data_IF_124323881732
#
_entry.id   IF_124323881732
#
_cell.length_a   1.000
_cell.length_b   1.000
_cell.length_c   1.000
_cell.angle_alpha   90.00
_cell.angle_beta   90.00
_cell.angle_gamma   90.00
#
_symmetry.space_group_name_H-M   'P 1'
#
loop_
_entity.id
_entity.type
_entity.pdbx_description
1 polymer ?
#
# COMPACT_ATOMS: atom_id res chain seq x y z
N UNK A 1 -5.67 -10.96 14.25
CA UNK A 1 -4.53 -10.42 15.43
C UNK A 1 -3.86 -9.50 14.48
N UNK A 2 -4.17 -8.10 14.27
CA UNK A 2 -3.81 -7.22 13.41
C UNK A 2 -1.95 -7.14 14.17
N UNK A 3 -1.54 -6.53 12.72
CA UNK A 3 -0.07 -6.13 13.28
C UNK A 3 -0.29 -4.15 13.93
N UNK A 4 -1.17 -3.93 13.97
CA UNK A 4 -1.86 -2.34 14.09
C UNK A 4 -1.82 -1.99 15.47
N UNK A 5 -1.96 -3.42 15.75
CA UNK A 5 -2.02 -3.31 17.67
C UNK A 5 -1.15 -3.99 19.10
N UNK A 6 0.11 -3.92 17.96
CA UNK A 6 1.16 -4.69 18.53
C UNK A 6 2.83 -3.62 18.89
N UNK A 7 2.48 -3.39 19.81
CA UNK A 7 3.96 -2.07 20.23
C UNK A 7 5.22 -2.05 19.12
N UNK A 8 5.64 -1.49 18.52
CA UNK A 8 6.51 -1.71 17.73
C UNK A 8 8.08 -0.86 18.46
N UNK A 9 9.33 -1.79 18.54
CA UNK A 9 10.53 -1.21 19.30
C UNK A 9 11.60 -0.92 18.31
N UNK A 10 11.91 -0.05 17.86
CA UNK A 10 13.03 -0.08 17.03
C UNK A 10 14.73 0.53 17.65
N UNK A 11 15.49 -0.24 17.65
CA UNK A 11 16.35 0.15 18.76
C UNK A 11 16.62 0.49 19.89
N UNK A 12 15.32 -0.20 20.37
CA UNK A 12 15.12 0.09 21.87
C UNK A 12 14.59 1.18 22.42
N UNK A 13 13.90 1.61 21.09
CA UNK A 13 12.63 3.00 20.82
C UNK A 13 11.26 2.57 20.83
N UNK A 14 10.58 2.65 22.01
CA UNK A 14 9.11 2.29 21.87
C UNK A 14 8.60 3.56 20.82
N UNK A 15 7.11 3.20 19.90
CA UNK A 15 6.62 3.67 19.03
C UNK A 15 7.52 5.09 18.25
N UNK A 16 8.78 4.23 17.70
CA UNK A 16 10.00 4.81 17.06
C UNK A 16 9.34 5.22 15.97
N UNK A 17 8.32 4.62 15.30
CA UNK A 17 8.20 4.63 13.96
C UNK A 17 6.47 4.34 14.05
N UNK A 18 5.73 5.06 13.39
CA UNK A 18 3.87 5.14 13.09
C UNK A 18 3.69 3.80 12.37
N UNK A 19 4.37 3.80 11.65
CA UNK A 19 4.27 2.53 10.45
C UNK A 19 5.30 1.63 9.96
N UNK A 20 5.42 0.41 10.12
CA UNK A 20 6.18 -0.34 9.65
C UNK A 20 6.50 0.18 7.94
N UNK A 21 6.03 0.15 7.55
CA UNK A 21 6.47 1.11 5.72
C UNK A 21 7.53 2.13 5.81
N UNK A 22 7.46 2.54 7.22
CA UNK A 22 8.36 3.75 7.08
C UNK A 22 10.19 3.19 7.35
N UNK A 23 10.48 2.08 7.59
CA UNK A 23 11.28 1.66 7.48
C UNK A 23 12.06 0.87 5.81
N UNK A 24 13.08 0.81 5.55
CA UNK A 24 13.98 0.22 4.47
C UNK A 24 13.78 -1.55 4.99
N UNK A 25 13.47 -2.47 4.37
CA UNK A 25 13.71 -3.83 4.61
C UNK A 25 15.55 -4.18 4.42
N UNK A 26 16.31 -3.38 3.74
CA UNK A 26 17.70 -3.15 3.73
C UNK A 26 18.02 -2.92 4.73
N UNK A 27 17.36 -2.04 5.71
CA UNK A 27 18.46 -1.21 6.74
C UNK A 27 18.17 -2.15 8.10
N UNK A 28 17.49 -3.23 8.07
CA UNK A 28 16.97 -3.92 8.78
C UNK A 28 17.81 -5.20 8.85
N UNK A 29 18.45 -5.21 10.30
CA UNK A 29 19.74 -6.48 10.42
C UNK A 29 18.76 -7.82 11.25
N UNK A 30 17.59 -6.91 12.31
CA UNK A 30 17.13 -8.64 12.77
C UNK A 30 15.92 -7.71 13.08
N UNK A 31 14.81 -8.79 13.19
CA UNK A 31 13.31 -8.69 13.55
C UNK A 31 12.80 -9.67 14.30
N UNK A 32 12.35 -9.47 15.62
CA UNK A 32 12.24 -10.29 16.79
C UNK A 32 10.68 -10.58 17.20
N UNK A 33 9.60 -11.34 17.81
CA UNK A 33 8.82 -10.92 18.18
C UNK A 33 8.06 -11.37 19.53
N UNK A 34 7.98 -10.63 20.18
CA UNK A 34 7.94 -11.52 21.83
C UNK A 34 6.30 -11.28 21.75
N UNK A 35 5.77 -12.92 22.12
CA UNK A 35 4.50 -13.13 22.29
C UNK A 35 4.36 -13.27 23.84
N UNK A 36 5.21 -13.60 24.42
CA UNK A 36 4.73 -14.44 25.97
C UNK A 36 4.73 -13.30 27.15
N UNK A 37 3.97 -13.12 28.06
CA UNK A 37 3.40 -12.25 28.91
C UNK A 37 5.46 -11.70 29.91
N UNK A 38 5.99 -12.50 30.47
CA UNK A 38 7.00 -12.45 30.94
C UNK A 38 8.08 -11.93 30.04
N UNK A 39 8.40 -12.01 28.68
CA UNK A 39 8.98 -11.48 27.83
C UNK A 39 8.83 -9.66 27.17
N UNK A 40 7.48 -9.83 27.43
CA UNK A 40 6.58 -8.35 27.01
C UNK A 40 6.69 -7.25 28.54
N UNK A 41 6.31 -8.15 29.50
CA UNK A 41 6.21 -7.36 30.83
C UNK A 41 7.48 -6.02 31.16
N UNK A 42 8.61 -5.95 30.51
CA UNK A 42 9.47 -4.40 30.57
C UNK A 42 9.03 -3.62 29.42
N UNK A 43 7.89 -3.91 28.89
CA UNK A 43 7.27 -2.97 28.09
C UNK A 43 5.42 -2.43 28.41
N UNK A 44 5.41 -2.98 29.78
CA UNK A 44 4.10 -2.37 30.15
C UNK A 44 2.63 -3.05 29.50
N UNK A 45 2.02 -2.07 29.88
CA UNK A 45 0.52 -2.10 29.36
C UNK A 45 0.58 -1.77 27.75
N UNK A 46 1.38 -1.73 27.18
CA UNK A 46 1.73 -1.46 25.94
C UNK A 46 1.86 -2.41 25.18
N UNK A 47 2.99 -3.01 25.75
CA UNK A 47 3.04 -4.52 25.40
C UNK A 47 2.37 -6.33 25.31
N UNK A 48 0.90 -5.98 25.86
CA UNK A 48 -0.06 -6.80 26.10
C UNK A 48 -0.46 -7.32 25.23
N UNK A 49 -0.05 -6.86 23.76
CA UNK A 49 -0.54 -7.72 22.63
C UNK A 49 0.77 -7.64 21.36
N UNK A 50 1.55 -7.72 22.51
CA UNK A 50 2.91 -8.82 21.79
C UNK A 50 4.41 -7.86 21.47
N UNK A 51 5.31 -7.25 20.96
CA UNK A 51 5.76 -7.21 20.81
C UNK A 51 7.13 -6.98 19.40
N UNK A 52 7.01 -6.35 18.81
CA UNK A 52 8.08 -6.66 17.76
C UNK A 52 9.14 -5.65 17.81
N UNK A 53 10.56 -6.27 17.76
CA UNK A 53 11.19 -5.37 18.01
C UNK A 53 12.50 -5.81 16.98
N UNK A 54 12.93 -4.64 16.02
CA UNK A 54 13.44 -4.24 15.22
C UNK A 54 14.82 -3.92 15.16
N UNK A 55 15.61 -4.39 15.46
CA UNK A 55 17.11 -3.74 15.17
C UNK A 55 17.41 -3.64 13.63
N UNK A 56 18.02 -2.38 13.90
CA UNK A 56 18.57 -1.96 12.59
C UNK A 56 20.47 -2.01 12.15
N UNK A 57 20.78 -1.84 10.72
CA UNK A 57 22.39 -2.13 10.69
C UNK A 57 22.69 -0.88 11.27
N UNK A 58 23.77 -0.90 11.97
CA UNK A 58 24.93 -0.08 12.25
C UNK A 58 26.30 -0.36 11.80
N UNK A 59 26.77 1.33 11.76
CA UNK A 59 28.29 1.10 11.15
C UNK A 59 29.30 -0.45 11.82
N UNK A 60 30.27 -0.82 11.13
CA UNK A 60 31.03 -2.02 11.17
C UNK A 60 32.32 -0.86 12.39
N UNK A 61 32.58 -1.46 13.55
CA UNK A 61 33.39 -0.93 14.32
C UNK A 61 35.15 -1.69 13.72
N UNK A 62 35.76 -1.33 13.45
CA UNK A 62 37.12 -1.78 13.44
C UNK A 62 37.13 -2.58 11.83
N UNK A 63 36.91 -1.64 11.04
CA UNK A 63 36.46 -2.24 9.69
C UNK A 63 38.05 -1.87 8.80
N UNK A 64 38.77 -2.31 8.57
CA UNK A 64 39.81 -1.94 8.07
C UNK A 64 39.54 -0.91 6.02
N UNK A 65 38.26 -1.09 5.86
CA UNK A 65 38.26 -0.55 4.74
C UNK A 65 36.26 -0.13 4.75
N UNK A 66 35.82 1.18 4.37
CA UNK A 66 34.48 0.66 4.41
C UNK A 66 33.57 0.33 3.25
N UNK A 67 32.69 -0.34 3.48
CA UNK A 67 31.98 -1.17 2.68
C UNK A 67 30.63 -0.34 2.03
N UNK A 68 30.56 -1.04 0.98
CA UNK A 68 29.46 -0.50 -0.29
C UNK A 68 28.61 -1.45 -0.81
N UNK A 69 27.15 -1.13 -0.17
CA UNK A 69 26.70 -2.17 -0.70
C UNK A 69 25.32 -1.29 -1.53
N UNK A 70 25.35 -2.19 -2.54
CA UNK A 70 23.87 -1.95 -3.53
C UNK A 70 23.10 -3.01 -3.68
N UNK A 71 22.02 -2.85 -3.39
CA UNK A 71 20.79 -4.02 -3.51
C UNK A 71 19.65 -3.52 -4.81
N UNK A 72 19.42 -4.51 -5.66
CA UNK A 72 18.03 -3.70 -6.07
C UNK A 72 17.33 -5.23 -6.34
N UNK A 73 16.16 -5.36 -6.38
CA UNK A 73 15.07 -5.81 -6.25
C UNK A 73 13.67 -5.47 -7.29
N UNK A 74 13.22 -6.13 -7.95
CA UNK A 74 12.72 -6.23 -9.08
C UNK A 74 11.48 -6.82 -9.56
N UNK A 75 10.52 -6.66 -9.87
CA UNK A 75 9.38 -7.63 -9.80
C UNK A 75 8.15 -7.50 -10.40
N UNK A 76 7.49 -8.30 -10.62
CA UNK A 76 5.83 -7.72 -11.33
C UNK A 76 5.02 -8.73 -10.66
N UNK A 77 3.68 -7.73 -10.48
CA UNK A 77 2.14 -8.55 -10.14
C UNK A 77 1.40 -8.15 -11.38
N UNK A 78 0.50 -8.87 -11.10
CA UNK A 78 -0.51 -9.32 -11.65
C UNK A 78 -1.89 -9.91 -10.72
N UNK A 79 -2.56 -9.88 -11.48
CA UNK A 79 -4.42 -11.03 -10.93
C UNK A 79 -4.25 -11.59 -11.29
N UNK A 80 -3.65 -12.99 -10.08
CA UNK A 80 -3.27 -14.05 -10.81
C UNK A 80 -4.59 -14.88 -11.18
N UNK A 81 -6.14 -14.77 -11.27
CA UNK A 81 -7.18 -15.55 -10.90
C UNK A 81 -7.94 -14.80 -12.02
N UNK A 82 -8.43 -14.98 -13.16
CA UNK A 82 -9.62 -14.80 -13.67
C UNK A 82 -11.20 -15.67 -13.03
N UNK A 83 -11.58 -14.31 -12.54
CA UNK A 83 -13.02 -14.72 -11.73
C UNK A 83 -14.30 -15.68 -13.30
N UNK A 84 -14.39 -16.58 -12.86
CA UNK A 84 -15.58 -16.78 -13.88
C UNK A 84 -16.62 -16.61 -13.70
N UNK A 85 -17.40 -15.12 -14.06
CA UNK A 85 -18.47 -14.14 -14.01
C UNK A 85 -19.05 -14.23 -15.78
N UNK A 86 -20.03 -14.00 -15.72
CA UNK A 86 -20.92 -13.87 -17.00
C UNK A 86 -20.12 -12.99 -17.97
N UNK A 87 -20.02 -13.74 -19.38
CA UNK A 87 -20.00 -12.83 -20.65
C UNK A 87 -21.06 -12.00 -20.75
N UNK A 88 -21.16 -10.95 -21.64
CA UNK A 88 -22.58 -10.33 -21.98
C UNK A 88 -23.34 -11.11 -22.34
N UNK A 89 -23.35 -12.11 -23.14
CA UNK A 89 -23.99 -12.84 -23.64
C UNK A 89 -24.73 -13.48 -22.87
N UNK A 90 -24.15 -14.23 -21.97
CA UNK A 90 -24.24 -15.05 -20.74
C UNK A 90 -25.27 -14.60 -19.77
N UNK A 91 -24.64 -13.29 -19.67
CA UNK A 91 -25.85 -12.31 -18.50
C UNK A 91 -26.96 -11.54 -19.44
N UNK A 92 -27.14 -11.57 -20.53
CA UNK A 92 -28.26 -11.26 -21.26
C UNK A 92 -29.49 -12.24 -21.78
N UNK A 93 -28.55 -13.60 -21.73
CA UNK A 93 -29.59 -15.26 -21.69
C UNK A 93 -30.12 -15.15 -20.36
N UNK A 94 -29.43 -15.26 -19.23
CA UNK A 94 -29.75 -15.46 -17.95
C UNK A 94 -31.01 -14.38 -17.53
N UNK A 95 -30.99 -12.94 -18.02
CA UNK A 95 -31.56 -11.53 -17.58
C UNK A 95 -32.93 -12.30 -18.25
N UNK A 96 -33.05 -12.85 -19.85
CA UNK A 96 -34.50 -13.11 -20.72
C UNK A 96 -34.77 -14.29 -20.09
N UNK A 97 -34.05 -15.23 -19.33
CA UNK A 97 -34.68 -16.38 -18.59
C UNK A 97 -35.46 -16.34 -17.67
N UNK A 98 -34.61 -15.34 -16.53
CA UNK A 98 -34.99 -14.97 -15.42
C UNK A 98 -36.51 -13.74 -15.88
N UNK A 99 -36.24 -12.92 -16.86
CA UNK A 99 -37.69 -12.33 -17.03
C UNK A 99 -39.17 -13.31 -17.39
N UNK A 100 -38.27 -14.61 -18.27
CA UNK A 100 -39.52 -15.22 -18.43
C UNK A 100 -39.91 -15.85 -17.92
N UNK A 101 -38.94 -16.52 -15.98
CA UNK A 101 -39.75 -17.86 -15.19
C UNK A 101 -40.32 -16.59 -14.34
N UNK A 102 -39.95 -15.27 -14.19
CA UNK A 102 -40.75 -14.52 -12.98
C UNK A 102 -41.83 -13.88 -13.56
N UNK A 103 -42.10 -14.08 -15.08
CA UNK A 103 -43.61 -13.89 -15.45
C UNK A 103 -44.52 -14.99 -15.94
N UNK A 104 -44.37 -16.30 -15.79
CA UNK A 104 -44.87 -17.57 -15.70
C UNK A 104 -45.32 -17.63 -13.83
N UNK A 105 -44.95 -17.11 -12.60
CA UNK A 105 -45.40 -16.83 -11.36
C UNK A 105 -46.13 -15.81 -11.44
N UNK A 106 -46.79 -15.07 -12.51
CA UNK A 106 -48.21 -14.29 -12.27
C UNK A 106 -47.67 -12.88 -11.65
N UNK A 107 -46.65 -12.81 -11.47
CA UNK A 107 -46.33 -11.29 -10.81
C UNK A 107 -45.90 -10.30 -12.09
N UNK A 108 -45.86 -10.83 -13.41
CA UNK A 108 -45.57 -9.29 -14.04
C UNK A 108 -45.92 -9.84 -15.70
N UNK A 109 -46.35 -8.91 -16.15
CA UNK A 109 -47.23 -8.84 -17.32
C UNK A 109 -46.44 -9.57 -19.03
N UNK A 110 -45.60 -10.46 -18.79
CA UNK A 110 -44.99 -11.01 -20.24
C UNK A 110 -45.62 -12.54 -19.74
N UNK A 111 -47.11 -12.84 -20.38
CA UNK A 111 -47.57 -14.51 -20.41
C UNK A 111 -46.91 -14.91 -21.25
N UNK A 112 -46.90 -16.14 -21.66
CA UNK A 112 -46.81 -17.49 -22.94
C UNK A 112 -47.08 -17.08 -23.99
N UNK A 113 -45.69 -16.56 -24.98
CA UNK A 113 -46.13 -16.33 -26.36
C UNK A 113 -45.93 -14.76 -26.30
N UNK A 114 -45.20 -14.27 -25.26
CA UNK A 114 -44.81 -12.64 -25.46
C UNK A 114 -43.41 -12.62 -26.62
N UNK A 115 -43.97 -11.66 -27.58
CA UNK A 115 -43.01 -11.42 -28.57
C UNK A 115 -41.45 -11.38 -28.15
N UNK A 116 -40.42 -11.69 -29.03
CA UNK A 116 -39.00 -11.95 -28.29
C UNK A 116 -38.67 -10.43 -28.45
N UNK A 117 -38.84 -9.55 -29.05
CA UNK A 117 -39.00 -7.80 -28.92
C UNK A 117 -39.26 -7.01 -27.10
N UNK A 118 -39.83 -8.15 -26.80
CA UNK A 118 -40.55 -7.49 -25.71
C UNK A 118 -39.34 -8.03 -24.34
N UNK A 119 -38.59 -9.34 -24.78
CA UNK A 119 -37.56 -9.29 -23.54
C UNK A 119 -36.56 -8.31 -23.38
N UNK A 120 -35.79 -7.68 -22.60
CA UNK A 120 -34.67 -7.71 -21.95
C UNK A 120 -33.32 -6.99 -23.47
N UNK A 121 -33.01 -8.36 -23.98
CA UNK A 121 -32.72 -8.87 -25.08
C UNK A 121 -33.51 -9.27 -26.10
N UNK A 122 -33.77 -8.65 -27.11
CA UNK A 122 -33.79 -9.30 -28.49
C UNK A 122 -32.81 -10.47 -28.50
N UNK A 123 -31.65 -9.97 -29.09
CA UNK A 123 -30.50 -10.69 -29.58
C UNK A 123 -29.26 -10.93 -28.14
N UNK A 124 -29.36 -11.73 -27.27
CA UNK A 124 -28.68 -12.07 -26.80
C UNK A 124 -26.97 -12.34 -27.30
N UNK A 125 -26.86 -13.16 -28.11
CA UNK A 125 -25.76 -13.79 -28.35
C UNK A 125 -24.95 -12.46 -29.86
N UNK A 126 -25.64 -11.81 -30.06
CA UNK A 126 -25.09 -10.66 -31.09
C UNK A 126 -24.20 -9.25 -30.09
N UNK A 127 -24.45 -9.67 -28.41
CA UNK A 127 -23.58 -9.13 -27.46
C UNK A 127 -22.09 -9.57 -27.38
N UNK A 128 -21.84 -11.05 -27.84
CA UNK A 128 -20.83 -11.85 -27.69
C UNK A 128 -20.10 -11.45 -25.95
N UNK A 129 -18.51 -11.64 -25.90
CA UNK A 129 -17.84 -11.26 -24.89
C UNK A 129 -18.31 -10.23 -23.93
N UNK A 130 -18.13 -8.91 -24.81
CA UNK A 130 -18.73 -7.76 -23.83
C UNK A 130 -16.96 -7.32 -23.34
N UNK A 131 -18.02 -6.59 -21.98
CA UNK A 131 -16.57 -5.77 -21.42
C UNK A 131 -15.79 -6.86 -20.18
N UNK A 132 -14.69 -7.50 -20.39
CA UNK A 132 -14.02 -7.73 -19.06
C UNK A 132 -13.44 -6.44 -18.31
N UNK A 133 -14.44 -6.02 -17.42
CA UNK A 133 -14.20 -4.88 -15.97
C UNK A 133 -12.92 -5.18 -15.17
N UNK A 134 -12.62 -6.41 -14.76
CA UNK A 134 -11.27 -7.07 -13.89
C UNK A 134 -10.35 -6.85 -14.59
N UNK A 135 -10.08 -7.00 -16.09
CA UNK A 135 -8.87 -6.67 -17.17
C UNK A 135 -8.98 -5.12 -17.25
N UNK A 136 -9.97 -4.45 -17.78
CA UNK A 136 -10.24 -3.26 -17.73
C UNK A 136 -9.71 -2.27 -17.19
N UNK A 137 -9.95 -2.73 -15.46
CA UNK A 137 -9.52 -1.46 -14.71
C UNK A 137 -7.82 -2.13 -14.38
N UNK A 138 -7.29 -3.38 -14.40
CA UNK A 138 -6.29 -4.23 -13.90
C UNK A 138 -5.01 -4.03 -15.02
N UNK A 139 -3.86 -4.24 -14.39
CA UNK A 139 -2.96 -4.44 -15.10
C UNK A 139 -1.39 -5.35 -14.45
N UNK A 140 -0.47 -5.55 -15.05
CA UNK A 140 0.48 -5.50 -15.39
C UNK A 140 1.55 -4.84 -13.88
N UNK A 141 1.34 -4.98 -13.06
CA UNK A 141 2.15 -3.74 -12.08
C UNK A 141 3.84 -4.17 -11.73
N UNK A 142 4.93 -3.02 -11.63
CA UNK A 142 6.19 -3.65 -12.03
C UNK A 142 6.37 -2.87 -10.12
N UNK A 143 6.64 -3.73 -9.65
CA UNK A 143 8.09 -3.61 -8.37
C UNK A 143 9.49 -3.25 -8.61
N UNK A 144 10.00 -1.92 -8.07
CA UNK A 144 11.23 -1.52 -7.96
C UNK A 144 11.66 -1.39 -6.55
N UNK A 145 12.67 -1.50 -6.05
CA UNK A 145 13.64 -1.25 -5.21
C UNK A 145 14.75 -1.03 -4.90
N UNK A 146 15.74 0.13 -5.22
CA UNK A 146 17.36 0.65 -4.88
C UNK A 146 17.50 1.10 -4.11
N UNK A 147 18.65 0.06 -3.16
CA UNK A 147 19.07 0.16 -1.81
C UNK A 147 20.59 0.45 -1.99
N UNK A 148 21.44 1.80 -1.86
CA UNK A 148 22.47 1.92 -1.54
C UNK A 148 22.86 2.15 -0.22
N UNK A 149 24.01 1.39 0.75
CA UNK A 149 24.01 1.36 1.63
C UNK A 149 25.79 2.04 1.50
N UNK A 150 26.26 1.98 2.54
CA UNK A 150 28.05 2.20 3.05
C UNK A 150 28.02 2.58 4.58
N UNK A 151 28.56 1.37 5.09
CA UNK A 151 29.33 1.49 6.40
C UNK A 151 30.56 0.88 6.77
N UNK A 152 31.29 1.58 7.21
CA UNK A 152 32.22 1.16 8.13
C UNK A 152 32.88 1.65 9.37
N UNK A 153 33.94 2.42 9.58
CA UNK A 153 34.29 2.98 11.18
C UNK A 153 35.83 2.36 11.47
N UNK A 154 36.11 3.01 12.63
CA UNK A 154 37.67 2.80 13.41
C UNK A 154 37.58 2.40 14.69
N UNK A 155 38.27 1.86 15.71
CA UNK A 155 38.20 1.38 16.92
C UNK A 155 37.15 2.33 17.85
N UNK A 156 37.01 3.74 17.49
CA UNK A 156 36.11 4.32 18.38
C UNK A 156 35.10 5.07 17.54
N UNK A 157 35.45 5.20 16.28
CA UNK A 157 33.83 5.62 15.56
C UNK A 157 33.55 4.57 14.51
N UNK A 158 32.13 4.38 14.33
CA UNK A 158 31.49 3.55 13.02
C UNK A 158 30.02 4.12 12.74
N UNK A 159 29.83 4.15 11.40
CA UNK A 159 29.05 4.99 10.94
C UNK A 159 28.48 3.80 9.78
N UNK A 160 26.96 4.41 9.49
CA UNK A 160 26.16 3.69 7.99
C UNK A 160 25.60 4.44 7.98
N UNK A 161 25.27 4.81 7.03
CA UNK A 161 24.40 5.34 5.40
C UNK A 161 23.50 4.87 4.61
N UNK A 162 22.27 5.17 4.48
CA UNK A 162 21.66 4.23 3.75
C UNK A 162 20.81 5.32 2.86
N UNK A 163 20.14 5.12 1.39
CA UNK A 163 19.81 5.62 0.81
C UNK A 163 18.79 4.67 -0.28
N UNK A 164 17.44 4.58 -0.17
CA UNK A 164 16.60 3.97 -0.51
C UNK A 164 15.77 4.42 -1.37
N UNK A 165 14.84 3.62 -2.57
CA UNK A 165 14.14 4.60 -3.66
C UNK A 165 13.37 2.95 -3.89
N UNK A 166 12.51 3.11 -3.44
CA UNK A 166 10.69 2.12 -3.87
C UNK A 166 9.84 2.60 -4.36
N UNK A 167 8.96 2.25 -5.56
CA UNK A 167 8.31 2.45 -6.30
C UNK A 167 7.40 0.70 -6.46
N UNK A 168 6.30 0.78 -6.10
CA UNK A 168 5.64 -0.60 -5.99
C UNK A 168 4.31 0.22 -6.95
N UNK A 169 4.61 0.02 -7.70
CA UNK A 169 2.79 0.18 -8.33
C UNK A 169 1.72 -0.84 -8.13
N UNK A 170 0.47 -0.60 -8.17
CA UNK A 170 -1.10 -1.70 -7.70
C UNK A 170 -1.37 -2.34 -8.97
N UNK A 171 -2.00 -3.72 -8.74
CA UNK A 171 -2.18 -4.38 -9.64
C UNK A 171 -3.56 -3.44 -10.68
N UNK A 172 -4.32 -2.35 -9.79
CA UNK A 172 -5.25 -1.62 -10.12
C UNK A 172 -4.65 -0.31 -11.05
N UNK A 173 -4.87 0.21 -11.80
CA UNK A 173 -4.45 1.02 -12.54
C UNK A 173 -4.47 2.33 -11.81
N UNK A 174 -3.62 3.65 -11.60
CA UNK A 174 -3.36 4.80 -11.30
C UNK A 174 -3.52 4.29 -9.52
N UNK A 175 -3.31 2.81 -8.77
CA UNK A 175 -2.51 2.59 -7.88
C UNK A 175 -1.32 2.48 -7.83
N UNK A 176 -0.79 2.55 -6.70
CA UNK A 176 0.50 2.60 -6.17
C UNK A 176 1.32 3.10 -5.04
N UNK A 177 2.50 3.16 -4.37
CA UNK A 177 3.09 3.81 -3.55
C UNK A 177 4.96 4.16 -3.97
N UNK A 178 5.14 4.94 -3.99
CA UNK A 178 6.53 5.58 -4.53
C UNK A 178 6.97 6.15 -2.90
N UNK A 179 8.34 5.42 -2.40
CA UNK A 179 8.71 5.99 -1.16
C UNK A 179 10.55 5.77 -1.45
N UNK A 180 10.91 6.80 -0.66
CA UNK A 180 12.63 7.70 -0.74
C UNK A 180 12.60 7.59 0.76
N UNK A 181 13.74 6.64 1.56
CA UNK A 181 14.18 6.49 2.25
C UNK A 181 15.73 6.89 2.93
N UNK A 182 15.99 7.70 3.26
CA UNK A 182 17.63 8.18 4.02
C UNK A 182 17.96 7.75 5.26
N UNK A 183 18.94 6.78 5.47
CA UNK A 183 19.35 7.13 7.13
C UNK A 183 20.59 7.18 7.19
N UNK A 184 20.81 7.82 8.79
CA UNK A 184 22.67 7.85 9.13
C UNK A 184 22.37 7.16 10.16
N UNK A 185 23.44 6.80 10.99
CA UNK A 185 23.67 6.24 12.38
C UNK A 185 25.31 6.38 12.42
N UNK A 186 25.58 6.77 13.47
CA UNK A 186 26.91 7.52 13.88
C UNK A 186 27.34 7.07 15.55
N UNK A 187 28.03 6.26 15.62
CA UNK A 187 28.65 6.47 16.98
C UNK A 187 29.92 6.23 17.12
N UNK A 188 30.40 7.32 18.08
CA UNK A 188 31.48 7.68 18.71
C UNK A 188 31.88 7.34 20.32
N UNK A 189 33.16 6.65 20.53
CA UNK A 189 33.63 6.71 21.44
C UNK A 189 34.64 7.66 22.23
N UNK A 190 33.68 8.33 22.96
CA UNK A 190 34.93 10.01 22.96
C UNK A 190 35.95 9.76 24.39
N UNK A 191 35.31 8.87 25.11
CA UNK A 191 36.51 8.74 26.38
C UNK A 191 36.48 6.97 26.28
N UNK A 192 37.33 6.66 27.28
CA UNK A 192 37.21 4.57 27.41
C UNK A 192 35.89 4.67 28.27
N UNK A 193 35.25 5.27 28.66
CA UNK A 193 33.76 5.37 29.83
C UNK A 193 32.55 5.57 29.42
N UNK A 194 32.94 6.68 27.98
CA UNK A 194 31.38 7.14 27.77
C UNK A 194 31.56 7.25 26.06
N UNK A 195 30.64 7.14 25.45
CA UNK A 195 30.24 6.51 23.88
C UNK A 195 29.06 7.68 23.77
N UNK A 196 29.13 8.22 22.54
CA UNK A 196 27.64 9.29 21.82
C UNK A 196 27.10 7.91 21.00
N UNK A 197 26.11 8.06 20.82
CA UNK A 197 25.50 7.59 19.10
C UNK A 197 24.64 8.63 18.87
N UNK A 198 24.15 8.69 17.89
CA UNK A 198 23.45 9.34 16.73
C UNK A 198 22.43 8.73 15.79
N UNK A 199 21.47 8.59 15.28
CA UNK A 199 20.74 7.81 14.35
C UNK A 199 19.29 9.22 13.94
N UNK A 200 19.51 9.25 12.27
CA UNK A 200 18.67 10.31 11.67
C UNK A 200 17.60 9.34 10.95
N UNK A 201 17.07 8.97 10.68
CA UNK A 201 16.04 8.49 9.58
C UNK A 201 14.66 9.83 8.89
N UNK A 202 14.97 9.69 7.36
CA UNK A 202 13.89 10.58 7.12
C UNK A 202 13.26 9.73 5.89
N UNK A 203 11.98 9.49 5.84
CA UNK A 203 10.90 8.69 4.50
C UNK A 203 10.22 9.58 4.16
N UNK A 204 10.09 9.78 2.51
CA UNK A 204 9.36 10.32 1.92
C UNK A 204 7.98 9.98 1.59
N UNK A 205 7.17 9.62 1.56
CA UNK A 205 5.83 8.61 1.30
C UNK A 205 4.91 9.50 0.20
N UNK A 206 4.76 8.89 -1.44
CA UNK A 206 3.56 9.60 -2.14
C UNK A 206 2.83 7.89 -2.35
N UNK A 207 1.59 7.86 -1.58
CA UNK A 207 0.77 6.74 -2.03
C UNK A 207 -0.32 7.30 -2.92
N UNK A 208 -0.87 6.77 -4.46
CA UNK A 208 -1.98 6.33 -5.14
C UNK A 208 -2.85 5.94 -3.99
N UNK A 209 -3.87 6.71 -3.92
CA UNK A 209 -5.57 5.88 -3.17
C UNK A 209 -6.51 6.19 -4.22
N UNK A 210 -6.10 6.34 -5.38
CA UNK A 210 -7.80 6.37 -6.28
C UNK A 210 -7.87 5.17 -6.42
N UNK A 211 -8.59 4.32 -5.04
CA UNK A 211 -9.10 2.95 -5.31
C UNK A 211 -10.40 3.41 -4.06
N UNK A 212 -10.64 4.89 -3.81
CA UNK A 212 -11.80 5.01 -3.86
C UNK A 212 -13.09 4.65 -3.84
N UNK A 213 -13.56 4.22 -2.73
CA UNK A 213 -15.04 3.30 -2.88
C UNK A 213 -15.98 3.65 -3.84
N UNK A 214 -16.16 3.35 -4.80
CA UNK A 214 -17.55 3.37 -6.00
C UNK A 214 -18.64 2.62 -5.05
N UNK A 215 -19.57 4.16 -4.57
CA UNK A 215 -20.71 3.68 -3.86
C UNK A 215 -20.86 2.77 -2.65
N UNK A 216 -19.37 2.76 -1.68
CA UNK A 216 -19.42 2.18 -0.40
C UNK A 216 -18.82 1.09 -0.71
N UNK A 217 -19.00 0.05 -1.81
CA UNK A 217 -18.45 -1.29 -2.44
C UNK A 217 -17.19 -1.69 -2.60
N UNK A 218 -16.55 -0.58 -2.74
CA UNK A 218 -14.81 -0.79 -3.14
C UNK A 218 -14.73 -1.10 -4.94
N UNK A 219 -13.60 -0.83 -5.69
CA UNK A 219 -14.04 -0.67 -6.56
C UNK A 219 -13.43 -2.42 -7.39
N UNK A 220 -13.64 -3.27 -6.75
CA UNK A 220 -13.10 -4.47 -6.84
C UNK A 220 -14.70 -5.26 -7.06
N UNK A 221 -15.40 -4.89 -5.90
CA UNK A 221 -17.03 -4.94 -6.25
C UNK A 221 -17.61 -4.43 -7.28
N UNK A 222 -17.40 -3.16 -7.70
CA UNK A 222 -18.05 -2.32 -8.77
C UNK A 222 -17.92 -3.06 -10.20
N UNK A 223 -16.32 -3.89 -10.49
CA UNK A 223 -15.76 -4.30 -11.43
C UNK A 223 -16.32 -5.51 -11.63
N UNK A 224 -16.99 -6.26 -10.54
CA UNK A 224 -17.44 -7.59 -10.66
C UNK A 224 -18.89 -7.13 -10.90
N UNK A 225 -19.81 -6.47 -9.97
CA UNK A 225 -20.96 -6.04 -10.02
C UNK A 225 -21.73 -5.12 -11.37
N UNK A 226 -20.81 -4.71 -12.51
CA UNK A 226 -21.06 -4.02 -13.38
C UNK A 226 -21.15 -4.94 -14.33
N UNK A 227 -22.40 -4.27 -15.64
CA UNK A 227 -22.77 -5.27 -16.20
C UNK A 227 -21.48 -5.42 -17.19
N UNK A 228 -21.45 -6.37 -17.99
CA UNK A 228 -20.24 -6.79 -18.78
C UNK A 228 -20.93 -6.30 -20.66
N UNK A 229 -22.52 -5.88 -20.49
CA UNK A 229 -22.88 -5.04 -21.34
C UNK A 229 -22.79 -4.09 -22.01
N UNK A 230 -21.84 -3.43 -20.75
CA UNK A 230 -21.52 -1.83 -21.15
C UNK A 230 -20.17 -1.80 -21.37
N UNK A 231 -20.07 -0.63 -22.21
CA UNK A 231 -19.03 -0.46 -22.68
C UNK A 231 -18.15 0.32 -22.87
N UNK A 232 -16.56 0.19 -22.40
CA UNK A 232 -15.80 0.61 -21.68
C UNK A 232 -15.49 2.42 -21.33
N UNK A 233 -15.62 2.73 -23.18
CA UNK A 233 -15.68 4.15 -23.74
C UNK A 233 -17.12 3.57 -24.77
N UNK A 234 -17.93 4.46 -24.88
CA UNK A 234 -18.77 4.91 -25.91
C UNK A 234 -17.71 6.40 -26.45
N UNK A 235 -17.51 5.96 -27.95
CA UNK A 235 -16.23 6.48 -28.23
C UNK A 235 -15.72 8.26 -28.24
N UNK A 236 -16.50 8.99 -27.44
CA UNK A 236 -17.11 10.42 -26.80
C UNK A 236 -16.57 10.40 -25.28
N UNK A 237 -17.73 9.74 -24.46
CA UNK A 237 -17.80 9.91 -22.96
C UNK A 237 -17.73 8.42 -22.62
N UNK A 238 -16.56 7.99 -21.39
CA UNK A 238 -16.91 7.15 -20.68
C UNK A 238 -17.64 7.18 -19.78
N UNK A 239 -17.98 8.20 -19.03
CA UNK A 239 -19.36 8.40 -18.49
C UNK A 239 -20.53 8.13 -19.01
N UNK A 240 -20.83 7.74 -20.22
CA UNK A 240 -22.49 7.55 -20.66
C UNK A 240 -22.41 6.38 -21.47
N UNK A 241 -23.61 5.85 -20.80
CA UNK A 241 -23.91 4.56 -21.81
C UNK A 241 -24.97 4.80 -21.98
N UNK A 242 -25.76 4.60 -23.34
CA UNK A 242 -27.35 4.88 -23.72
C UNK A 242 -27.58 6.38 -22.98
N UNK A 243 -26.96 7.21 -23.80
CA UNK A 243 -27.26 8.23 -23.06
C UNK A 243 -27.41 8.48 -21.35
N UNK A 244 -27.36 7.74 -20.33
CA UNK A 244 -27.37 7.99 -19.35
C UNK A 244 -25.69 7.77 -18.70
N UNK A 245 -25.75 8.77 -17.61
CA UNK A 245 -24.34 8.82 -16.95
C UNK A 245 -24.16 7.70 -16.24
N UNK A 246 -23.39 6.99 -16.30
CA UNK A 246 -22.73 5.48 -15.96
C UNK A 246 -21.34 6.15 -15.16
N UNK A 247 -21.04 6.03 -13.52
CA UNK A 247 -19.97 5.72 -13.26
C UNK A 247 -19.54 4.35 -13.14
N UNK A 248 -18.51 4.51 -14.17
CA UNK A 248 -17.90 2.70 -14.63
C UNK A 248 -16.78 2.69 -13.74
N UNK A 249 -15.75 1.64 -13.18
CA UNK A 249 -14.74 1.91 -12.27
C UNK A 249 -13.79 2.58 -13.10
N UNK A 250 -13.71 2.25 -14.48
CA UNK A 250 -12.72 2.83 -15.34
C UNK A 250 -12.31 4.61 -14.97
N UNK A 251 -13.82 5.07 -15.36
CA UNK A 251 -13.74 6.61 -15.34
C UNK A 251 -13.66 6.78 -14.04
N UNK A 252 -14.22 6.42 -13.13
CA UNK A 252 -13.78 6.51 -11.22
C UNK A 252 -11.89 6.87 -11.18
N UNK A 253 -11.38 5.82 -11.89
CA UNK A 253 -10.08 5.43 -11.69
C UNK A 253 -9.59 6.29 -12.29
N UNK A 254 -10.05 6.89 -14.02
CA UNK A 254 -9.31 7.81 -14.72
C UNK A 254 -9.78 9.54 -14.12
N UNK A 255 -10.64 9.95 -13.84
CA UNK A 255 -10.99 11.14 -13.46
C UNK A 255 -10.97 11.79 -11.54
N UNK A 256 -10.72 10.44 -10.93
CA UNK A 256 -10.77 10.47 -9.39
C UNK A 256 -9.30 10.68 -9.11
N UNK A 257 -8.40 11.83 -8.70
CA UNK A 257 -7.22 11.93 -8.50
C UNK A 257 -6.98 11.63 -6.92
N UNK A 258 -6.71 10.84 -6.30
CA UNK A 258 -6.43 10.87 -4.46
C UNK A 258 -5.10 10.45 -4.20
N UNK A 259 -4.38 10.90 -3.64
CA UNK A 259 -3.43 10.77 -3.24
C UNK A 259 -2.91 10.98 -1.45
N UNK A 260 -2.15 10.61 -1.12
CA UNK A 260 -1.20 11.21 0.43
C UNK A 260 -0.20 11.40 0.45
N UNK A 261 0.69 12.27 0.71
CA UNK A 261 1.90 12.67 0.57
C UNK A 261 2.17 12.83 2.39
N UNK A 262 3.35 11.91 2.57
CA UNK A 262 3.69 11.44 3.71
C UNK A 262 5.37 11.67 4.55
N UNK A 263 5.60 13.00 5.27
CA UNK A 263 6.91 13.13 5.58
C UNK A 263 7.08 11.98 7.10
N UNK A 264 8.23 11.68 7.23
CA UNK A 264 8.33 10.77 8.49
C UNK A 264 9.61 11.35 8.85
N UNK A 265 10.05 11.79 9.87
CA UNK A 265 11.86 12.20 10.47
C UNK A 265 11.75 11.58 11.77
N UNK A 266 12.94 10.72 11.77
CA UNK A 266 13.04 9.99 13.60
C UNK A 266 14.22 10.16 13.69
N UNK A 267 14.55 11.10 14.96
CA UNK A 267 16.10 11.70 15.49
C UNK A 267 16.64 11.19 16.85
N UNK A 268 16.93 10.30 16.71
CA UNK A 268 17.82 9.24 17.95
C UNK A 268 19.14 9.97 18.22
N UNK A 269 19.25 10.21 19.36
CA UNK A 269 20.37 10.71 20.08
C UNK A 269 20.89 9.55 21.64
N UNK A 270 22.15 9.62 21.93
CA UNK A 270 22.04 8.73 22.66
C UNK A 270 23.44 8.64 23.57
N UNK A 271 23.55 8.92 24.70
CA UNK A 271 24.62 9.00 25.48
C UNK A 271 24.49 7.92 26.37
N UNK A 272 25.75 7.17 26.50
CA UNK A 272 26.24 5.65 27.18
C UNK A 272 27.24 6.26 28.24
N UNK A 273 27.54 5.94 29.32
CA UNK A 273 28.23 5.99 30.53
C UNK A 273 28.68 5.01 31.26
N UNK A 274 29.83 4.74 30.93
CA UNK A 274 30.62 3.27 31.83
C UNK A 274 31.74 3.79 33.32
N UNK A 275 31.16 4.83 34.06
CA UNK A 275 32.39 4.89 34.74
C UNK A 275 33.14 4.08 36.15
N UNK A 276 32.34 2.90 36.19
CA UNK A 276 33.40 1.13 36.53
C UNK A 276 32.44 0.49 35.59
N UNK A 277 33.38 -0.23 35.39
CA UNK A 277 33.73 -1.69 34.71
C UNK A 277 32.32 -2.74 35.33
N UNK A 278 31.42 -2.55 34.22
CA UNK A 278 30.34 -3.34 34.23
C UNK A 278 28.77 -2.48 34.94
N UNK A 279 29.16 -1.43 35.32
CA UNK A 279 28.49 -0.49 35.27
C UNK A 279 27.70 0.71 34.51
N UNK A 280 27.01 0.35 33.17
CA UNK A 280 26.23 1.32 32.44
C UNK A 280 25.37 1.98 32.52
N UNK A 281 25.19 3.39 32.38
CA UNK A 281 24.13 4.10 32.62
C UNK A 281 23.67 4.83 30.93
N UNK A 282 22.59 4.37 30.21
CA UNK A 282 22.05 4.48 28.85
C UNK A 282 21.45 5.92 29.25
N UNK A 283 21.55 7.15 28.71
CA UNK A 283 20.57 8.08 28.32
C UNK A 283 20.05 7.95 26.42
N UNK A 284 18.54 8.29 26.44
CA UNK A 284 18.48 8.08 25.06
C UNK A 284 17.36 9.35 24.94
N UNK A 285 17.28 9.95 23.82
CA UNK A 285 16.21 11.23 23.73
C UNK A 285 15.80 10.93 21.87
N UNK A 286 14.45 11.02 21.81
CA UNK A 286 14.12 10.78 20.28
C UNK A 286 13.15 11.90 20.06
N UNK A 287 13.42 12.81 18.99
CA UNK A 287 12.10 13.27 18.17
C UNK A 287 11.63 12.70 17.13
N UNK A 288 9.91 12.90 17.04
CA UNK A 288 9.24 12.23 15.86
C UNK A 288 8.59 13.12 15.29
N UNK A 289 8.63 12.99 14.32
CA UNK A 289 7.69 14.19 12.85
C UNK A 289 6.85 13.37 12.42
N UNK A 290 5.78 13.61 11.81
CA UNK A 290 4.74 13.31 11.19
C UNK A 290 3.69 13.62 10.46
N UNK A 291 4.34 14.89 9.12
CA UNK A 291 3.44 15.48 8.94
C UNK A 291 2.88 14.23 7.31
N UNK A 292 1.38 14.90 7.58
CA UNK A 292 0.82 13.98 6.48
C UNK A 292 -0.17 15.04 5.78
N UNK A 293 -0.07 14.66 4.30
CA UNK A 293 -1.07 16.01 3.52
C UNK A 293 -1.97 14.57 2.79
N UNK A 294 -3.15 14.82 2.48
CA UNK A 294 -4.17 14.43 1.61
C UNK A 294 -4.45 15.18 0.37
N UNK A 295 -4.59 14.57 -0.27
CA UNK A 295 -5.57 15.63 -1.75
C UNK A 295 -6.38 14.69 -1.99
N UNK A 296 -7.50 15.38 -2.24
CA UNK A 296 -8.88 14.55 -3.09
C UNK A 296 -9.37 15.29 -4.04
N UNK A 297 -8.60 15.44 -5.42
CA UNK A 297 -9.24 16.16 -6.26
C UNK A 297 -10.61 15.21 -7.24
N UNK A 298 -11.67 15.69 -7.41
CA UNK A 298 -12.58 15.12 -8.62
C UNK A 298 -12.32 15.67 -9.90
N UNK A 299 -12.44 15.46 -10.97
CA UNK A 299 -12.50 16.06 -11.76
C UNK A 299 -14.17 16.64 -12.09
N UNK A 300 -14.13 18.02 -12.08
CA UNK A 300 -15.40 18.89 -12.23
C UNK A 300 -15.80 18.97 -13.53
N UNK A 301 -16.57 18.21 -13.58
CA UNK A 301 -17.46 18.28 -15.15
C UNK A 301 -17.76 19.89 -15.27
N UNK A 302 -16.53 20.89 -15.99
CA UNK A 302 -17.01 21.78 -16.43
C UNK A 302 -17.91 22.12 -17.03
N UNK A 303 -18.90 22.88 -17.26
CA UNK A 303 -20.35 23.11 -18.01
C UNK A 303 -19.53 23.75 -19.20
N UNK A 304 -18.24 23.65 -19.52
CA UNK A 304 -17.89 24.43 -21.22
C UNK A 304 -17.66 23.13 -21.85
N UNK A 305 -18.46 21.67 -22.06
CA UNK A 305 -18.14 20.72 -22.64
C UNK A 305 -19.89 19.92 -22.86
N UNK A 306 -20.53 21.17 -22.65
CA UNK A 306 -22.08 20.58 -23.30
C UNK A 306 -22.45 21.44 -24.47
#
# INVERSE_FOLDING_TARGET
MCIRDRLIVVDGVMDAVHDLNDLNTADIESISVLKDASSTAIYGSKGSNGVIIITTKKGLSNADKPSISFKTDIGFSKIPQKLDIMNASELAQYRNDYAYFNTADGNDEITDGTPLSSYPYSDPFSLGEGTDWVNTIGRTAMYQNYALSLSGGTKKTSYYVSLSYNNTEGVIRRSGQERITGRVSLTHQLFNWMKVGYTGNYTWRHNDENLASIGGTGWWNSAIYLSPTIKPMDDYNPFYYSGQKINTPLATILLNTNYQVRHSTNHTGFIEIEPIKNLRFKSQFTYYMYPVSYTHLRAHETKANL
#
